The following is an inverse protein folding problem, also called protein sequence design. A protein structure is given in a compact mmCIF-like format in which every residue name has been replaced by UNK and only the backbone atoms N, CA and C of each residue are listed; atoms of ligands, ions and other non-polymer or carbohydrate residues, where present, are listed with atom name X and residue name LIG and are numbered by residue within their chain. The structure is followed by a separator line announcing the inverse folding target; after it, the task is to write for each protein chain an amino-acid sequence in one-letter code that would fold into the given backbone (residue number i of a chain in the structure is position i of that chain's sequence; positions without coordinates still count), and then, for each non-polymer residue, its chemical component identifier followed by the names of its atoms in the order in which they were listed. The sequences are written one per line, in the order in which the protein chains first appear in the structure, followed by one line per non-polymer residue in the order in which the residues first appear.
data_IF_371079866413
#
_entry.id   IF_371079866413
#
_cell.length_a   1.000
_cell.length_b   1.000
_cell.length_c   1.000
_cell.angle_alpha   90.00
_cell.angle_beta   90.00
_cell.angle_gamma   90.00
#
_symmetry.space_group_name_H-M   'P 1'
#
loop_
_entity.id
_entity.type
_entity.pdbx_description
1 polymer ?
#
# COMPACT_ATOMS: atom_id res chain seq x y z
N UNK A 1 43.93 -28.48 12.94
CA UNK A 1 43.24 -28.71 11.45
C UNK A 1 41.49 -28.41 12.18
N UNK A 2 41.56 -27.31 12.65
CA UNK A 2 39.91 -26.84 13.09
C UNK A 2 39.50 -25.93 12.20
N UNK A 3 38.24 -26.91 11.93
CA UNK A 3 36.43 -26.94 11.91
C UNK A 3 36.65 -25.36 11.32
N UNK A 4 35.55 -25.71 10.44
CA UNK A 4 34.93 -24.44 9.81
C UNK A 4 33.03 -24.65 9.80
N UNK A 5 32.78 -24.73 10.69
CA UNK A 5 31.18 -23.89 10.92
C UNK A 5 30.79 -22.58 10.91
N UNK A 6 30.24 -22.52 9.64
CA UNK A 6 29.16 -21.25 8.98
C UNK A 6 28.08 -21.77 9.17
N UNK A 7 26.87 -21.02 9.71
CA UNK A 7 26.19 -20.58 10.40
C UNK A 7 25.66 -19.48 8.94
N UNK A 8 24.82 -19.88 7.99
CA UNK A 8 23.94 -17.99 7.68
C UNK A 8 23.01 -17.35 8.52
N UNK A 9 23.81 -16.24 9.74
CA UNK A 9 22.68 -15.46 10.46
C UNK A 9 21.99 -14.90 9.78
N UNK A 10 20.21 -14.77 9.70
CA UNK A 10 19.51 -13.31 9.63
C UNK A 10 19.80 -12.33 10.71
N UNK A 11 20.78 -11.59 10.36
CA UNK A 11 20.78 -10.81 11.41
C UNK A 11 19.85 -9.86 10.97
N UNK A 12 18.63 -9.44 10.99
CA UNK A 12 17.85 -8.22 11.37
C UNK A 12 17.64 -8.01 13.05
N UNK A 13 18.44 -6.73 12.98
CA UNK A 13 18.58 -5.88 13.84
C UNK A 13 17.42 -5.14 14.31
N UNK A 14 16.14 -5.38 15.01
CA UNK A 14 15.31 -4.66 15.85
C UNK A 14 15.94 -2.89 15.69
N UNK A 15 15.68 -2.58 14.41
CA UNK A 15 15.91 -1.03 14.90
C UNK A 15 14.84 -0.36 16.34
N UNK A 16 15.38 0.32 17.42
CA UNK A 16 13.94 0.96 18.12
C UNK A 16 13.62 1.87 17.70
N UNK A 17 11.89 1.89 17.85
CA UNK A 17 11.14 2.72 17.58
C UNK A 17 11.52 3.65 18.43
N UNK A 18 11.45 5.10 18.12
CA UNK A 18 11.15 6.15 18.85
C UNK A 18 10.39 6.49 19.65
N UNK A 19 10.12 6.24 21.02
CA UNK A 19 8.64 6.58 21.58
C UNK A 19 7.68 7.93 21.21
N UNK A 20 6.15 7.29 20.92
CA UNK A 20 5.61 8.38 20.18
C UNK A 20 5.33 9.67 20.34
N UNK A 21 5.46 10.09 21.52
CA UNK A 21 6.02 11.83 21.87
C UNK A 21 7.01 12.05 21.41
N UNK A 22 8.14 11.39 21.12
CA UNK A 22 9.17 12.22 20.17
C UNK A 22 8.92 12.43 18.98
N UNK A 23 8.06 11.39 17.78
CA UNK A 23 7.91 11.56 16.75
C UNK A 23 6.66 12.84 16.84
N UNK A 24 5.68 12.91 17.55
CA UNK A 24 4.88 13.89 17.77
C UNK A 24 5.48 15.24 17.43
N UNK A 25 6.73 15.57 17.97
CA UNK A 25 6.98 17.06 17.88
C UNK A 25 8.29 16.95 16.76
N UNK A 26 8.45 16.14 16.07
CA UNK A 26 9.09 16.35 14.86
C UNK A 26 8.15 16.65 13.62
N UNK A 27 6.84 16.15 13.98
CA UNK A 27 5.51 16.07 12.81
C UNK A 27 5.14 17.81 12.81
N UNK A 28 5.18 17.92 14.65
CA UNK A 28 4.64 19.49 14.20
C UNK A 28 5.64 20.27 14.34
N UNK A 29 6.84 20.23 13.64
CA UNK A 29 8.05 21.21 13.40
C UNK A 29 8.17 21.51 11.39
N UNK A 30 7.62 19.91 11.05
CA UNK A 30 7.30 20.23 9.86
C UNK A 30 5.68 20.45 9.26
N UNK A 31 5.39 20.87 10.03
CA UNK A 31 3.84 21.60 9.66
C UNK A 31 4.05 23.04 9.19
N UNK A 32 5.24 23.57 9.78
CA UNK A 32 4.91 25.61 9.73
C UNK A 32 5.33 25.51 8.20
N UNK A 33 5.94 24.18 7.55
CA UNK A 33 6.69 25.07 6.15
C UNK A 33 5.95 24.54 4.94
N UNK A 34 4.87 23.56 5.08
CA UNK A 34 4.33 22.84 3.92
C UNK A 34 2.38 23.35 4.20
N UNK A 35 2.54 24.28 4.72
CA UNK A 35 0.96 24.76 5.10
C UNK A 35 0.44 25.86 3.89
N UNK A 36 1.28 26.36 3.28
CA UNK A 36 0.76 27.68 2.41
C UNK A 36 0.54 27.25 0.74
N UNK A 37 0.78 25.70 0.06
CA UNK A 37 0.91 25.25 -1.13
C UNK A 37 -0.07 24.56 -0.57
N UNK A 38 -0.49 23.66 -0.58
CA UNK A 38 -1.38 22.71 -0.59
C UNK A 38 -2.72 23.05 0.00
N UNK A 39 -3.15 23.88 1.02
CA UNK A 39 -3.93 24.21 1.75
C UNK A 39 -4.52 25.10 0.88
N UNK A 40 -4.15 26.04 -0.22
CA UNK A 40 -4.91 26.74 -1.18
C UNK A 40 -5.38 26.40 -2.10
N UNK A 41 -4.87 25.13 -2.74
CA UNK A 41 -5.22 24.22 -3.74
C UNK A 41 -6.63 23.64 -3.02
N UNK A 42 -6.33 22.94 -1.90
CA UNK A 42 -7.79 21.95 -2.02
C UNK A 42 -8.71 23.41 -0.91
N UNK A 43 -8.56 24.79 -0.75
CA UNK A 43 -9.30 25.39 -0.34
C UNK A 43 -10.27 25.73 -1.16
N UNK A 44 -9.65 26.34 -2.31
CA UNK A 44 -10.44 26.72 -4.00
C UNK A 44 -11.09 25.41 -4.55
N UNK A 45 -10.98 24.30 -4.11
CA UNK A 45 -11.42 23.00 -5.02
C UNK A 45 -13.04 22.91 -3.94
N UNK A 46 -13.11 23.01 -2.43
CA UNK A 46 -13.78 22.39 -1.65
C UNK A 46 -15.01 23.70 -1.35
N UNK A 47 -14.44 25.11 -1.56
CA UNK A 47 -15.19 26.28 -1.18
C UNK A 47 -15.97 26.89 -2.22
N UNK A 48 -15.97 26.15 -3.72
CA UNK A 48 -16.67 26.68 -4.54
C UNK A 48 -18.24 26.33 -4.78
N UNK A 49 -19.25 27.78 -4.18
CA UNK A 49 -20.19 27.49 -4.02
C UNK A 49 -21.53 27.00 -5.32
N UNK A 50 -22.31 26.65 -5.39
CA UNK A 50 -23.19 26.06 -6.77
C UNK A 50 -22.95 27.51 -7.39
N UNK A 51 -22.62 27.52 -8.71
CA UNK A 51 -22.32 28.83 -9.97
C UNK A 51 -23.95 28.99 -9.74
N UNK A 52 -24.99 29.77 -9.91
CA UNK A 52 -26.13 30.63 -10.17
C UNK A 52 -25.09 31.83 -10.93
N UNK A 53 -25.74 32.18 -12.26
CA UNK A 53 -24.93 32.70 -13.12
C UNK A 53 -23.76 33.38 -12.53
N UNK A 54 -22.61 32.84 -13.68
CA UNK A 54 -21.70 33.32 -14.17
C UNK A 54 -21.21 32.76 -15.30
N UNK A 55 -21.50 33.74 -16.55
CA UNK A 55 -21.22 33.21 -17.77
C UNK A 55 -19.86 32.91 -18.09
N UNK A 56 -19.22 32.05 -19.01
CA UNK A 56 -17.65 31.07 -18.73
C UNK A 56 -16.91 32.64 -19.52
N UNK A 57 -15.78 33.23 -19.15
CA UNK A 57 -15.24 33.67 -19.84
C UNK A 57 -14.17 32.46 -19.98
N UNK A 58 -13.14 32.83 -21.67
CA UNK A 58 -12.55 31.78 -22.30
C UNK A 58 -10.88 32.01 -21.49
N UNK A 59 -11.45 31.06 -20.46
CA UNK A 59 -9.75 31.09 -19.60
C UNK A 59 -9.84 29.48 -19.38
N UNK A 60 -8.39 28.96 -20.32
CA UNK A 60 -8.71 27.64 -20.73
C UNK A 60 -8.16 26.83 -19.03
N UNK A 61 -9.54 25.93 -18.65
CA UNK A 61 -9.18 24.66 -17.91
C UNK A 61 -7.82 24.43 -17.93
N UNK A 62 -7.13 24.24 -16.69
CA UNK A 62 -6.30 23.72 -15.95
C UNK A 62 -6.19 22.17 -16.72
N UNK A 63 -5.52 21.45 -16.53
CA UNK A 63 -4.89 20.44 -17.65
C UNK A 63 -5.28 19.36 -17.26
N UNK A 64 -5.98 18.77 -17.19
CA UNK A 64 -6.53 17.39 -16.46
C UNK A 64 -5.38 16.24 -15.72
N UNK A 65 -5.22 15.62 -14.20
CA UNK A 65 -4.83 15.36 -13.59
C UNK A 65 -3.97 14.33 -14.54
N UNK A 66 -3.18 14.16 -15.04
CA UNK A 66 -2.61 12.80 -15.99
C UNK A 66 -1.68 12.03 -14.71
N UNK A 67 -2.48 10.96 -14.26
CA UNK A 67 -1.85 10.39 -13.12
C UNK A 67 -0.97 9.03 -14.05
N UNK A 68 -1.00 8.71 -15.08
CA UNK A 68 0.44 8.49 -15.67
C UNK A 68 1.82 9.11 -15.95
N UNK A 69 1.52 10.36 -16.33
CA UNK A 69 2.64 11.26 -15.94
C UNK A 69 3.00 11.80 -14.64
N UNK A 70 2.52 11.97 -13.55
CA UNK A 70 2.81 11.61 -12.51
C UNK A 70 2.95 10.36 -12.22
N UNK A 71 2.79 9.62 -12.13
CA UNK A 71 4.09 8.29 -11.38
C UNK A 71 5.21 7.98 -12.39
N UNK A 72 5.21 8.73 -13.35
CA UNK A 72 6.57 8.57 -13.87
C UNK A 72 7.54 9.36 -13.77
N UNK A 73 7.05 11.27 -13.17
CA UNK A 73 7.79 11.98 -12.62
C UNK A 73 8.07 11.25 -11.34
N UNK A 74 7.29 11.25 -10.21
CA UNK A 74 7.38 10.54 -8.76
C UNK A 74 8.44 9.33 -9.30
N UNK A 75 8.46 8.41 -9.69
CA UNK A 75 9.58 7.63 -9.72
C UNK A 75 11.09 7.99 -10.20
N UNK A 76 10.99 8.62 -10.93
CA UNK A 76 12.39 9.51 -11.74
C UNK A 76 12.83 10.39 -10.49
N UNK A 77 11.75 11.41 -9.99
CA UNK A 77 12.37 12.30 -8.92
C UNK A 77 12.79 11.31 -7.53
N UNK A 78 12.51 10.35 -6.92
CA UNK A 78 12.31 9.18 -5.85
C UNK A 78 13.68 8.44 -5.81
N UNK A 79 13.85 8.03 -7.44
CA UNK A 79 15.00 7.22 -7.76
C UNK A 79 16.53 8.16 -8.12
N UNK A 80 16.42 9.61 -8.18
CA UNK A 80 17.15 10.93 -8.16
C UNK A 80 17.59 10.59 -6.77
N UNK A 81 16.43 11.15 -5.51
CA UNK A 81 16.72 11.52 -4.55
C UNK A 81 17.01 10.69 -3.90
N UNK A 82 16.49 9.51 -3.60
CA UNK A 82 16.41 8.43 -2.61
C UNK A 82 17.84 7.47 -3.18
N UNK A 83 17.83 7.20 -4.35
CA UNK A 83 18.43 6.41 -5.04
C UNK A 83 17.66 5.11 -5.33
N UNK A 84 18.35 3.94 -6.18
CA UNK A 84 17.92 2.82 -6.54
C UNK A 84 17.83 1.68 -5.21
N UNK A 85 16.76 0.68 -5.57
CA UNK A 85 16.84 -0.55 -5.09
C UNK A 85 15.41 -0.63 -4.18
N UNK A 86 15.32 -1.80 -3.76
CA UNK A 86 13.66 -1.67 -3.31
C UNK A 86 13.04 -1.22 -1.78
N UNK A 87 14.23 -1.30 -0.81
CA UNK A 87 14.08 0.10 -0.07
C UNK A 87 12.94 0.31 1.02
N UNK A 88 12.05 -1.57 1.34
CA UNK A 88 11.22 -1.97 1.81
C UNK A 88 11.04 -1.79 3.03
N UNK A 89 11.88 -1.63 3.79
CA UNK A 89 12.01 -1.68 5.30
C UNK A 89 12.16 -0.22 5.74
N UNK A 90 12.15 0.83 4.66
CA UNK A 90 12.33 2.35 4.96
C UNK A 90 11.59 2.89 4.89
N UNK A 91 11.20 2.45 3.38
CA UNK A 91 9.73 3.04 3.06
C UNK A 91 7.84 2.55 3.71
N UNK A 92 8.23 1.39 4.45
CA UNK A 92 7.26 1.31 5.46
C UNK A 92 7.54 1.41 6.77
N UNK A 93 8.70 1.33 7.14
CA UNK A 93 9.08 2.55 8.35
C UNK A 93 8.64 4.38 7.95
N UNK A 94 8.66 4.47 7.12
CA UNK A 94 8.42 5.95 7.15
C UNK A 94 6.13 5.89 6.59
N UNK A 95 5.87 4.82 5.88
CA UNK A 95 4.41 5.09 6.46
C UNK A 95 4.23 4.75 7.61
N UNK A 96 4.81 4.20 8.97
CA UNK A 96 4.10 4.03 9.97
C UNK A 96 3.76 5.41 10.88
N UNK A 97 5.01 6.46 10.49
CA UNK A 97 5.47 7.59 11.10
C UNK A 97 4.03 8.83 10.28
N UNK A 98 3.75 8.23 8.87
CA UNK A 98 2.62 9.32 8.53
C UNK A 98 1.67 8.40 9.00
N UNK A 99 1.39 7.56 9.37
CA UNK A 99 0.34 6.88 10.03
C UNK A 99 0.09 7.64 11.30
N UNK A 100 0.94 7.77 11.74
CA UNK A 100 0.87 8.37 13.55
C UNK A 100 1.13 10.22 13.49
N UNK A 101 1.21 10.64 12.44
CA UNK A 101 0.81 12.02 11.79
C UNK A 101 -0.52 12.26 11.84
N UNK A 102 -1.02 11.39 11.02
CA UNK A 102 -2.67 11.12 10.54
C UNK A 102 -3.48 11.11 11.78
N UNK A 103 -2.48 9.85 12.89
CA UNK A 103 -3.62 9.86 14.31
C UNK A 103 -3.57 11.12 14.70
N UNK A 104 -2.75 12.48 14.60
CA UNK A 104 -2.46 13.75 15.38
C UNK A 104 -3.21 14.34 14.93
N UNK A 105 -3.29 14.39 12.93
CA UNK A 105 -3.79 15.76 12.80
C UNK A 105 -4.43 15.04 11.15
N UNK A 106 -5.50 14.03 11.61
CA UNK A 106 -6.56 13.25 10.90
C UNK A 106 -7.23 14.33 9.76
N UNK A 107 -7.41 15.25 9.73
CA UNK A 107 -8.41 16.52 8.76
C UNK A 107 -6.99 17.18 8.08
N UNK A 108 -5.66 16.76 8.43
CA UNK A 108 -5.06 17.26 6.93
C UNK A 108 -4.56 16.36 6.17
N UNK A 109 -4.96 16.70 5.05
CA UNK A 109 -5.32 16.17 4.08
C UNK A 109 -3.45 16.02 3.45
N UNK A 110 -2.86 16.62 3.75
CA UNK A 110 -1.32 16.30 2.66
C UNK A 110 -0.49 14.72 4.14
N UNK A 111 -1.09 15.08 5.02
CA UNK A 111 -0.78 13.58 5.96
C UNK A 111 -1.24 12.29 4.97
N UNK A 112 -2.73 12.14 4.24
CA UNK A 112 -2.94 10.97 3.80
C UNK A 112 -2.23 10.97 2.38
N UNK A 113 -2.02 12.34 1.42
CA UNK A 113 -1.07 11.90 0.67
C UNK A 113 0.34 11.52 0.53
N UNK A 114 1.27 11.98 1.84
CA UNK A 114 2.39 11.56 2.40
C UNK A 114 2.57 9.76 2.22
N UNK A 115 1.32 8.98 3.05
CA UNK A 115 1.11 7.74 2.63
C UNK A 115 1.09 7.44 1.36
N UNK A 116 0.20 7.75 0.47
CA UNK A 116 -0.06 7.91 -0.64
C UNK A 116 1.03 7.38 -1.99
N UNK A 117 1.70 9.39 -1.73
CA UNK A 117 3.44 9.17 -2.30
C UNK A 117 3.96 7.97 -1.87
N UNK A 118 4.22 7.64 -0.40
CA UNK A 118 4.89 6.56 -0.14
C UNK A 118 4.57 5.06 -0.52
N UNK A 119 3.22 4.78 -0.77
CA UNK A 119 2.83 4.13 -1.00
C UNK A 119 3.07 3.33 -2.76
N UNK A 120 3.10 4.54 -3.78
CA UNK A 120 3.80 4.55 -5.19
C UNK A 120 5.03 4.29 -5.24
N UNK A 121 5.56 4.96 -3.89
CA UNK A 121 7.28 4.99 -3.71
C UNK A 121 7.62 2.99 -4.09
N UNK A 122 7.44 2.70 -3.19
CA UNK A 122 7.04 1.19 -2.57
C UNK A 122 6.58 0.23 -4.02
N UNK A 123 5.99 0.61 -4.08
CA UNK A 123 5.42 -0.01 -5.50
C UNK A 123 6.40 0.05 -6.86
N UNK A 124 6.92 0.95 -7.38
CA UNK A 124 8.06 1.33 -8.59
C UNK A 124 9.48 0.45 -8.15
N UNK A 125 9.41 0.50 -6.33
CA UNK A 125 10.89 0.10 -5.89
C UNK A 125 10.97 -1.52 -6.14
N UNK A 126 9.65 -2.14 -6.76
CA UNK A 126 9.94 -3.84 -6.62
C UNK A 126 8.86 -3.79 -7.90
N UNK A 127 9.24 -2.87 -8.57
CA UNK A 127 9.60 -3.35 -10.42
C UNK A 127 8.12 -3.08 -11.11
N UNK A 128 6.49 -2.64 -10.28
CA UNK A 128 6.07 -1.64 -11.18
C UNK A 128 6.44 -0.75 -11.97
N UNK A 129 5.81 -0.56 -13.22
CA UNK A 129 5.64 0.48 -13.96
C UNK A 129 4.40 1.27 -14.11
N UNK A 130 4.33 2.89 -14.64
CA UNK A 130 3.09 3.39 -14.04
C UNK A 130 1.99 2.35 -14.88
N UNK A 131 2.12 2.08 -15.55
CA UNK A 131 0.99 1.18 -16.28
C UNK A 131 0.69 0.19 -15.06
N UNK A 132 1.49 -0.57 -14.87
CA UNK A 132 1.65 -1.98 -14.29
C UNK A 132 0.83 -1.60 -13.13
N UNK A 133 1.20 -0.43 -12.27
CA UNK A 133 0.75 0.54 -11.13
C UNK A 133 -0.69 1.15 -11.42
N UNK A 134 -0.87 1.65 -12.45
CA UNK A 134 -2.37 2.29 -12.69
C UNK A 134 -3.29 1.19 -12.66
N UNK A 135 -2.75 -0.25 -13.29
CA UNK A 135 -3.19 -1.13 -14.04
C UNK A 135 -3.92 -2.23 -12.95
N UNK A 136 -3.14 -2.01 -11.71
CA UNK A 136 -3.23 -3.01 -10.24
C UNK A 136 -4.42 -2.41 -9.84
N UNK A 137 -3.90 -0.93 -9.90
CA UNK A 137 -5.01 0.15 -8.70
C UNK A 137 -6.47 -0.01 -9.22
N UNK A 138 -6.90 0.08 -10.55
CA UNK A 138 -7.65 -0.25 -11.55
C UNK A 138 -8.50 -1.54 -10.94
N UNK A 139 -7.73 -2.71 -10.91
CA UNK A 139 -8.35 -4.10 -11.00
C UNK A 139 -8.73 -4.38 -9.37
N UNK A 140 -7.56 -3.77 -8.50
CA UNK A 140 -7.57 -3.53 -7.17
C UNK A 140 -9.47 -3.25 -7.08
N UNK A 141 -9.46 -2.20 -7.19
CA UNK A 141 -10.78 -1.56 -7.21
C UNK A 141 -11.82 -2.35 -7.53
N UNK A 142 -11.84 -2.83 -8.98
CA UNK A 142 -12.85 -3.81 -9.12
C UNK A 142 -13.10 -4.91 -8.28
N UNK A 143 -11.74 -5.53 -7.91
CA UNK A 143 -12.14 -6.55 -6.82
C UNK A 143 -12.83 -6.43 -5.47
N UNK A 144 -12.45 -5.02 -4.91
CA UNK A 144 -13.13 -4.49 -3.71
C UNK A 144 -14.56 -4.53 -4.28
N UNK A 145 -15.20 -3.53 -5.33
CA UNK A 145 -16.25 -3.40 -5.45
C UNK A 145 -17.22 -4.47 -5.82
N UNK A 146 -16.83 -5.31 -6.01
CA UNK A 146 -17.38 -7.18 -6.52
C UNK A 146 -17.66 -7.69 -5.00
N UNK A 147 -16.99 -7.41 -4.05
CA UNK A 147 -17.36 -8.36 -2.38
C UNK A 147 -18.70 -8.01 -1.98
N UNK A 148 -18.76 -8.54 -1.08
CA UNK A 148 -20.21 -8.66 -0.61
C UNK A 148 -19.56 -7.72 1.45
N UNK A 149 -20.18 -6.85 1.36
CA UNK A 149 -20.13 -5.58 2.31
C UNK A 149 -21.05 -5.63 3.34
N UNK A 150 -20.37 -5.55 4.67
CA UNK A 150 -21.68 -5.78 5.81
C UNK A 150 -22.35 -4.11 5.42
N UNK A 151 -23.66 -3.97 5.69
CA UNK A 151 -24.02 -2.33 6.03
C UNK A 151 -23.34 -1.46 7.34
N UNK A 152 -22.21 -0.78 6.19
CA UNK A 152 -21.69 0.23 7.01
C UNK A 152 -22.03 1.08 8.64
N UNK A 153 -23.83 1.12 8.30
CA UNK A 153 -24.52 1.57 9.86
C UNK A 153 -24.30 0.77 11.06
N UNK A 154 -23.97 -0.69 10.78
CA UNK A 154 -23.95 -1.35 11.71
C UNK A 154 -22.53 -1.57 12.30
N UNK A 155 -22.03 -0.94 12.07
CA UNK A 155 -20.47 -1.38 12.43
C UNK A 155 -20.11 0.18 13.22
N UNK A 156 -19.24 -0.35 14.13
CA UNK A 156 -18.81 0.52 15.24
C UNK A 156 -17.79 1.75 14.08
N UNK A 157 -17.68 3.13 14.13
CA UNK A 157 -17.55 3.70 13.39
C UNK A 157 -15.63 3.92 13.56
N UNK A 158 -15.13 3.50 14.59
CA UNK A 158 -13.81 2.85 15.45
C UNK A 158 -13.46 2.12 14.83
N UNK A 159 -13.95 1.27 13.86
CA UNK A 159 -13.55 -0.10 13.60
C UNK A 159 -13.28 -0.79 11.97
N UNK A 160 -12.20 -1.39 11.30
CA UNK A 160 -12.04 -1.55 10.58
C UNK A 160 -14.06 -2.25 9.71
N UNK A 161 -14.06 -2.00 8.35
CA UNK A 161 -14.73 -2.49 7.57
C UNK A 161 -14.46 -3.54 6.72
N UNK A 162 -14.33 -5.20 7.45
CA UNK A 162 -13.97 -6.62 6.07
C UNK A 162 -15.45 -7.11 5.79
N UNK A 163 -14.94 -7.36 4.45
CA UNK A 163 -15.60 -7.59 3.21
C UNK A 163 -16.37 -9.38 4.49
N UNK A 164 -17.01 -9.94 3.27
CA UNK A 164 -17.66 -11.05 4.32
C UNK A 164 -17.04 -12.13 3.26
N UNK A 165 -16.46 -13.05 4.39
CA UNK A 165 -15.78 -14.43 4.18
C UNK A 165 -16.96 -15.29 3.65
N UNK A 166 -16.91 -16.06 2.54
CA UNK A 166 -17.01 -16.78 2.05
C UNK A 166 -17.39 -18.84 2.91
N UNK A 167 -18.36 -18.77 3.92
CA UNK A 167 -18.37 -20.02 4.65
C UNK A 167 -18.47 -20.84 4.08
N UNK A 168 -17.53 -21.47 2.60
CA UNK A 168 -17.34 -22.39 2.00
C UNK A 168 -17.81 -23.66 3.07
N UNK A 169 -18.56 -24.15 2.95
CA UNK A 169 -19.07 -25.97 4.04
C UNK A 169 -17.78 -26.49 3.93
N UNK A 170 -17.64 -27.29 4.70
CA UNK A 170 -15.97 -27.94 4.76
C UNK A 170 -16.31 -29.06 4.47
N UNK A 171 -15.59 -29.08 3.30
CA UNK A 171 -15.33 -30.26 2.47
C UNK A 171 -15.21 -31.46 2.78
N UNK A 172 -16.34 -32.37 2.58
CA UNK A 172 -16.85 -33.37 2.66
C UNK A 172 -15.52 -34.41 2.55
N UNK A 173 -15.40 -35.39 3.93
CA UNK A 173 -14.35 -36.20 3.34
C UNK A 173 -14.13 -36.96 2.77
N UNK A 174 -13.71 -36.88 1.88
CA UNK A 174 -13.48 -38.30 0.52
C UNK A 174 -12.88 -39.16 1.64
N UNK A 175 -13.67 -40.47 0.90
CA UNK A 175 -13.86 -41.87 1.32
C UNK A 175 -12.25 -42.55 1.15
N UNK A 176 -12.06 -43.03 2.06
CA UNK A 176 -10.55 -43.22 1.98
C UNK A 176 -10.09 -44.42 0.62
N UNK A 177 -9.21 -44.17 0.63
CA UNK A 177 -8.85 -45.15 -0.91
C UNK A 177 -8.05 -46.40 -0.38
N UNK A 178 -9.21 -47.52 -0.78
CA UNK A 178 -8.37 -48.78 -0.74
C UNK A 178 -7.08 -48.94 -1.01
N UNK A 179 -6.27 -49.46 -0.43
CA UNK A 179 -4.97 -49.90 -0.94
C UNK A 179 -4.81 -50.70 -1.91
N UNK A 180 -4.02 -50.41 -2.62
CA UNK A 180 -3.81 -50.94 -4.35
C UNK A 180 -2.21 -52.10 -3.41
N UNK A 181 -2.21 -53.04 -3.34
CA UNK A 181 -1.00 -53.87 -2.95
C UNK A 181 -0.60 -54.12 -4.03
N UNK A 182 0.82 -53.22 -4.72
CA UNK A 182 1.52 -54.06 -5.93
C UNK A 182 2.71 -54.97 -5.44
N UNK A 183 2.84 -56.02 -5.69
CA UNK A 183 3.96 -56.87 -5.06
C UNK A 183 4.70 -56.88 -6.55
N UNK A 184 6.50 -56.97 -6.24
CA UNK A 184 7.42 -56.92 -7.18
C UNK A 184 7.54 -58.35 -8.15
N UNK A 185 7.48 -58.08 -9.67
CA UNK A 185 7.53 -59.92 -10.08
C UNK A 185 9.80 -60.07 -9.56
N UNK A 186 9.98 -61.51 -9.79
CA UNK A 186 10.78 -61.74 -9.19
C UNK A 186 11.23 -62.11 -10.30
N UNK A 187 12.81 -62.40 -9.46
CA UNK A 187 14.26 -62.58 -10.55
C UNK A 187 13.84 -63.88 -11.53
N UNK A 188 14.82 -63.73 -12.40
CA UNK A 188 15.02 -64.89 -13.49
C UNK A 188 16.21 -65.08 -14.83
N UNK A 189 17.27 -65.62 -13.85
CA UNK A 189 18.26 -66.67 -14.53
C UNK A 189 18.71 -65.63 -16.41
N UNK A 190 19.86 -65.88 -16.17
CA UNK A 190 20.62 -65.93 -17.73
C UNK A 190 20.84 -67.32 -17.76
N UNK A 191 21.49 -67.63 -18.85
CA UNK A 191 22.39 -68.37 -19.53
C UNK A 191 23.54 -67.64 -19.90
#
# INVERSE_FOLDING_TARGET
MTDDTREPGTGWRRVPVEPLAEQTDLAARRHAVSRSLAANIYRDMVTSAPASSRTPSAGGFAPAFDFLAYLAREREWSERVFGPGERTASVVEHIRRELAEIEAEPTDVEEWVDVIILAIDGAWRVGATPTVLADAILAKQAKNEARQWPDWRTIDITKPIEHMRDTAPPAAEQPARAGANLSPPGEGDSP
#
